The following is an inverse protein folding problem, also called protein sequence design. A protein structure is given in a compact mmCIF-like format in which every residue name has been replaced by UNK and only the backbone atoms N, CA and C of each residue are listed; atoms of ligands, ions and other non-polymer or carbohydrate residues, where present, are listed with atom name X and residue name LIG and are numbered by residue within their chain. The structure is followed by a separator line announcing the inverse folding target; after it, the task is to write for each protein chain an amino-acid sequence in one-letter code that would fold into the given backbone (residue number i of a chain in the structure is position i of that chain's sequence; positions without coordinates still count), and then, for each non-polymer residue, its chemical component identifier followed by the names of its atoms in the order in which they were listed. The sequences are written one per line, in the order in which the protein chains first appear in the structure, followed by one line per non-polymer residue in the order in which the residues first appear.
data_IF_106994530540
#
_entry.id   IF_106994530540
#
_cell.length_a   1.000
_cell.length_b   1.000
_cell.length_c   1.000
_cell.angle_alpha   90.00
_cell.angle_beta   90.00
_cell.angle_gamma   90.00
#
_symmetry.space_group_name_H-M   'P 1'
#
loop_
_entity.id
_entity.type
_entity.pdbx_description
1 polymer ?
#
# COMPACT_ATOMS: atom_id res chain seq x y z
N UNK A 1 -39.19 -0.20 -19.38
CA UNK A 1 -38.24 0.51 -21.11
C UNK A 1 -38.10 2.05 -20.52
N UNK A 2 -36.90 2.08 -20.14
CA UNK A 2 -36.33 3.48 -20.45
C UNK A 2 -35.85 3.66 -21.62
N UNK A 3 -35.89 4.73 -22.61
CA UNK A 3 -35.07 4.54 -23.41
C UNK A 3 -33.81 5.91 -23.48
N UNK A 4 -32.69 5.40 -23.88
CA UNK A 4 -31.66 5.89 -23.75
C UNK A 4 -31.36 6.63 -25.39
N UNK A 5 -31.18 7.94 -25.29
CA UNK A 5 -31.25 9.11 -26.36
C UNK A 5 -30.22 9.29 -26.20
N UNK A 6 -29.73 9.17 -27.71
CA UNK A 6 -27.74 9.67 -28.26
C UNK A 6 -27.45 10.96 -28.05
N UNK A 7 -27.18 11.44 -27.37
CA UNK A 7 -25.87 13.17 -27.37
C UNK A 7 -25.18 13.34 -28.23
N UNK A 8 -25.30 14.20 -29.78
CA UNK A 8 -24.65 14.61 -30.59
C UNK A 8 -23.74 15.65 -29.67
N UNK A 9 -22.41 15.40 -30.17
CA UNK A 9 -21.22 16.30 -29.69
C UNK A 9 -20.80 17.19 -30.69
N UNK A 10 -20.61 18.60 -30.53
CA UNK A 10 -20.31 19.15 -31.49
C UNK A 10 -18.80 19.28 -31.82
N UNK A 11 -17.97 18.86 -32.83
CA UNK A 11 -16.72 19.14 -32.77
C UNK A 11 -16.70 20.68 -32.59
N UNK A 12 -15.74 20.91 -31.89
CA UNK A 12 -15.33 22.33 -31.63
C UNK A 12 -13.47 22.90 -31.80
N UNK A 13 -13.25 23.06 -32.86
CA UNK A 13 -11.94 23.03 -33.12
C UNK A 13 -11.12 24.21 -32.18
N UNK A 14 -10.59 23.63 -31.30
CA UNK A 14 -10.00 25.05 -30.71
C UNK A 14 -8.27 24.85 -31.16
N UNK A 15 -7.49 25.90 -31.71
CA UNK A 15 -6.45 26.06 -32.05
C UNK A 15 -5.46 25.59 -30.60
N UNK A 16 -4.52 24.93 -30.81
CA UNK A 16 -3.37 24.56 -29.75
C UNK A 16 -2.42 24.98 -30.03
N UNK A 17 -2.66 26.41 -28.78
CA UNK A 17 -0.97 27.11 -28.99
C UNK A 17 -0.47 25.97 -27.41
N UNK A 18 0.68 25.78 -27.54
CA UNK A 18 1.62 25.37 -26.65
C UNK A 18 1.28 25.94 -25.16
N UNK A 19 0.52 25.43 -24.47
CA UNK A 19 0.84 25.70 -23.24
C UNK A 19 1.78 24.79 -22.48
N UNK A 20 2.25 25.19 -22.09
CA UNK A 20 3.76 24.88 -21.57
C UNK A 20 3.11 24.23 -20.28
N UNK A 21 3.45 23.19 -19.83
CA UNK A 21 3.35 22.20 -18.62
C UNK A 21 3.48 23.28 -17.29
N UNK A 22 2.80 23.51 -16.57
CA UNK A 22 3.02 24.76 -16.00
C UNK A 22 3.34 23.82 -14.52
N UNK A 23 4.54 23.23 -14.10
CA UNK A 23 4.54 22.45 -12.88
C UNK A 23 4.02 23.15 -12.11
N UNK A 24 3.55 21.97 -11.31
CA UNK A 24 2.41 22.01 -10.48
C UNK A 24 2.74 22.71 -9.27
N UNK A 25 2.15 23.17 -8.87
CA UNK A 25 3.14 24.81 -7.50
C UNK A 25 3.91 23.22 -6.46
N UNK A 26 4.86 23.13 -6.07
CA UNK A 26 5.46 22.50 -5.45
C UNK A 26 4.77 22.58 -3.72
N UNK A 27 3.66 20.96 -3.69
CA UNK A 27 2.84 21.13 -2.23
C UNK A 27 3.55 21.29 -0.94
N UNK A 28 3.15 22.23 -0.33
CA UNK A 28 4.29 22.56 1.14
C UNK A 28 4.33 21.09 1.93
N UNK A 29 3.69 20.22 1.84
CA UNK A 29 3.04 18.75 2.65
C UNK A 29 3.27 17.32 1.10
N UNK A 30 3.95 16.54 2.38
CA UNK A 30 3.75 15.34 1.78
C UNK A 30 3.38 14.26 2.56
N UNK A 31 3.16 12.71 2.45
CA UNK A 31 3.06 11.85 3.22
C UNK A 31 3.89 11.29 3.94
N UNK A 32 4.59 12.77 4.67
CA UNK A 32 5.90 12.72 5.69
C UNK A 32 5.51 12.86 6.58
N UNK A 33 5.48 13.27 8.03
CA UNK A 33 5.51 13.61 9.46
C UNK A 33 6.69 13.53 9.73
N UNK A 34 7.11 14.37 11.10
CA UNK A 34 7.85 15.04 11.68
C UNK A 34 7.84 14.62 13.20
N UNK A 35 8.32 13.93 14.21
CA UNK A 35 8.08 14.43 15.74
C UNK A 35 9.70 14.07 16.19
N UNK A 36 9.64 15.14 17.07
CA UNK A 36 10.98 15.07 18.09
C UNK A 36 11.14 14.25 19.41
N UNK A 37 12.11 13.16 19.16
CA UNK A 37 12.32 12.34 20.47
C UNK A 37 13.31 13.66 22.07
N UNK A 38 13.26 13.23 23.01
CA UNK A 38 14.49 13.85 23.89
C UNK A 38 15.77 14.44 23.04
N UNK A 39 16.05 13.88 22.26
CA UNK A 39 17.58 13.86 21.55
C UNK A 39 17.49 13.89 20.26
N UNK A 40 16.67 12.98 19.69
CA UNK A 40 16.68 12.96 18.11
C UNK A 40 15.28 13.15 17.26
N UNK A 41 15.25 12.83 16.44
CA UNK A 41 14.20 13.27 15.42
C UNK A 41 13.43 11.82 14.36
N UNK A 42 11.86 11.61 14.83
CA UNK A 42 11.49 10.89 14.03
C UNK A 42 10.67 11.12 12.99
N UNK A 43 11.44 10.46 11.99
CA UNK A 43 10.47 10.68 10.56
C UNK A 43 9.60 8.96 9.96
N UNK A 44 8.19 10.08 9.55
CA UNK A 44 7.24 8.66 9.58
C UNK A 44 7.14 9.04 7.94
N UNK A 45 7.04 7.84 7.37
CA UNK A 45 6.95 7.46 5.92
C UNK A 45 6.06 6.93 5.34
N UNK A 46 5.02 7.63 5.00
CA UNK A 46 3.63 6.78 4.29
C UNK A 46 4.26 6.64 2.80
N UNK A 47 4.78 4.78 2.47
CA UNK A 47 4.77 4.84 1.65
C UNK A 47 3.72 4.33 0.77
N UNK A 48 4.22 3.67 -1.02
CA UNK A 48 3.31 2.99 -1.63
C UNK A 48 4.27 2.52 -2.53
N UNK A 49 3.38 0.97 -2.45
CA UNK A 49 4.49 -0.06 -2.92
C UNK A 49 4.28 -0.25 -4.15
N UNK A 50 3.39 0.18 -5.27
CA UNK A 50 3.89 0.69 -6.69
C UNK A 50 4.06 1.72 -7.06
N UNK A 51 4.95 2.17 -7.74
CA UNK A 51 5.15 3.56 -8.59
C UNK A 51 4.88 3.46 -10.09
N UNK A 52 5.52 4.13 -10.76
CA UNK A 52 6.17 4.49 -12.55
C UNK A 52 7.53 3.84 -11.79
N UNK A 53 8.13 3.64 -13.06
CA UNK A 53 9.67 3.77 -13.22
C UNK A 53 10.08 5.29 -13.29
N UNK A 54 9.15 6.27 -13.89
CA UNK A 54 9.32 7.45 -13.92
C UNK A 54 8.84 8.31 -12.84
N UNK A 55 8.32 8.03 -11.87
CA UNK A 55 8.01 9.04 -10.91
C UNK A 55 8.98 8.91 -9.68
N UNK A 56 9.38 10.13 -9.66
CA UNK A 56 10.22 10.93 -8.29
C UNK A 56 9.82 10.67 -7.44
N UNK A 57 10.44 10.19 -6.43
CA UNK A 57 10.08 10.86 -4.99
C UNK A 57 10.40 12.10 -4.74
N UNK A 58 9.52 13.17 -3.92
CA UNK A 58 10.13 14.09 -3.19
C UNK A 58 10.96 14.43 -2.70
N UNK A 59 11.83 15.97 -2.90
CA UNK A 59 12.92 15.87 -2.17
C UNK A 59 13.08 16.27 -0.57
N UNK A 60 12.31 16.48 -0.32
CA UNK A 60 11.12 16.55 1.28
C UNK A 60 11.54 15.01 1.90
N UNK A 61 11.29 13.72 1.07
CA UNK A 61 11.50 12.16 1.14
C UNK A 61 12.87 12.28 1.37
N UNK A 62 13.86 12.61 0.42
CA UNK A 62 15.10 12.60 0.01
C UNK A 62 15.61 13.07 1.58
N UNK A 63 15.52 14.23 1.93
CA UNK A 63 15.51 15.27 2.76
C UNK A 63 15.98 14.36 4.56
N UNK A 64 14.69 13.70 4.61
CA UNK A 64 14.68 12.93 5.76
C UNK A 64 15.41 11.60 5.28
N UNK A 65 15.41 10.87 4.35
CA UNK A 65 16.00 10.00 4.31
C UNK A 65 17.97 10.01 4.63
N UNK A 66 18.12 11.43 4.10
CA UNK A 66 19.96 11.97 4.62
C UNK A 66 19.71 12.40 5.73
N UNK A 67 18.66 12.62 6.37
CA UNK A 67 19.15 13.17 7.88
C UNK A 67 18.86 12.04 9.05
N UNK A 68 18.33 10.93 8.32
CA UNK A 68 18.01 9.72 9.63
C UNK A 68 19.38 8.60 9.17
N UNK A 69 19.62 8.24 10.43
CA UNK A 69 20.97 7.59 10.73
C UNK A 69 20.42 5.78 10.35
N UNK A 70 19.21 5.79 10.82
CA UNK A 70 18.73 4.34 11.03
C UNK A 70 16.87 4.51 9.98
N UNK A 71 17.13 3.28 9.30
CA UNK A 71 15.71 3.13 8.80
C UNK A 71 14.95 1.99 9.54
N UNK A 72 13.45 1.62 9.75
CA UNK A 72 12.81 1.25 9.90
C UNK A 72 11.74 1.20 9.15
N UNK A 73 11.09 -0.07 8.50
CA UNK A 73 9.83 -0.60 7.39
C UNK A 73 9.63 -1.62 8.47
N UNK A 74 8.65 -1.99 7.50
CA UNK A 74 7.21 -2.72 8.49
C UNK A 74 8.03 -4.38 8.03
N UNK A 75 8.75 -4.45 7.25
CA UNK A 75 9.35 -5.78 6.98
C UNK A 75 11.36 -4.99 6.87
N UNK A 76 12.48 -5.90 7.54
CA UNK A 76 13.59 -6.21 7.11
C UNK A 76 13.78 -6.39 5.71
N UNK A 77 13.70 -5.67 4.86
CA UNK A 77 13.77 -5.54 2.94
C UNK A 77 14.80 -5.53 2.83
N UNK A 78 15.96 -5.64 3.43
CA UNK A 78 17.43 -5.73 3.10
C UNK A 78 17.68 -7.14 3.15
N UNK A 79 17.26 -7.92 4.55
CA UNK A 79 17.88 -8.93 4.36
C UNK A 79 16.26 -10.42 3.98
N UNK A 80 15.64 -9.48 3.15
CA UNK A 80 14.43 -10.69 2.73
C UNK A 80 15.19 -11.06 1.53
N UNK A 81 15.10 -12.73 1.62
CA UNK A 81 15.53 -13.18 0.43
C UNK A 81 14.32 -13.43 -0.37
N UNK A 82 14.47 -13.43 -1.61
CA UNK A 82 13.09 -13.24 -2.17
C UNK A 82 12.41 -14.53 -2.46
N UNK A 83 13.14 -15.49 -2.70
CA UNK A 83 13.04 -16.93 -2.86
C UNK A 83 12.51 -17.49 -1.74
N UNK A 84 12.91 -17.00 -0.27
CA UNK A 84 12.12 -17.88 1.11
C UNK A 84 11.09 -16.60 0.79
N UNK A 85 10.53 -15.94 0.93
CA UNK A 85 9.52 -15.20 0.71
C UNK A 85 8.48 -15.75 -0.31
N UNK A 86 8.61 -16.20 -2.10
CA UNK A 86 8.05 -16.86 -2.45
C UNK A 86 7.70 -18.45 -1.74
N UNK A 87 8.52 -19.09 -1.21
CA UNK A 87 8.16 -19.92 -0.80
C UNK A 87 7.11 -20.07 0.32
N UNK A 88 7.50 -19.50 1.58
CA UNK A 88 6.45 -18.85 2.28
C UNK A 88 5.05 -18.52 2.17
N UNK A 89 5.28 -17.56 0.96
CA UNK A 89 4.18 -17.56 0.54
C UNK A 89 3.19 -18.17 -0.03
N UNK A 90 3.90 -19.04 -0.97
CA UNK A 90 3.24 -20.83 -1.47
C UNK A 90 2.87 -21.47 -0.40
N UNK A 91 3.64 -21.68 0.63
CA UNK A 91 3.73 -22.86 1.22
C UNK A 91 2.17 -22.43 2.46
N UNK A 92 2.18 -21.34 2.81
CA UNK A 92 0.78 -20.23 3.33
C UNK A 92 -0.37 -20.24 2.95
N UNK A 93 0.17 -20.22 1.10
CA UNK A 93 -1.14 -19.73 0.50
C UNK A 93 -1.60 -20.42 -0.68
N UNK A 94 -1.10 -21.94 -0.38
CA UNK A 94 -2.04 -23.21 -1.30
C UNK A 94 -2.86 -24.04 -0.79
N UNK A 95 -4.20 -24.38 -1.25
CA UNK A 95 -4.57 -25.34 -0.85
C UNK A 95 -4.39 -26.90 -0.62
N UNK A 96 -5.02 -27.62 0.35
CA UNK A 96 -4.60 -28.77 0.39
C UNK A 96 -4.97 -29.30 -1.29
N UNK A 97 -4.69 -30.77 -1.52
CA UNK A 97 -4.64 -31.43 -3.06
C UNK A 97 -6.37 -31.48 -3.14
N UNK A 98 -6.96 -31.64 -2.11
CA UNK A 98 -8.43 -32.02 -2.35
C UNK A 98 -9.33 -30.93 -1.97
N UNK A 99 -9.00 -29.82 -2.15
CA UNK A 99 -9.69 -28.43 -2.44
C UNK A 99 -9.48 -27.28 -3.55
N UNK A 100 -10.34 -26.69 -3.73
CA UNK A 100 -10.08 -25.42 -4.52
C UNK A 100 -10.74 -24.31 -4.36
N UNK A 101 -10.39 -22.93 -4.85
CA UNK A 101 -10.64 -21.89 -4.31
C UNK A 101 -12.27 -21.81 -4.45
N UNK A 102 -13.01 -22.33 -5.94
CA UNK A 102 -14.57 -22.52 -5.91
C UNK A 102 -14.99 -22.80 -4.74
N UNK A 103 -14.40 -23.86 -4.19
CA UNK A 103 -15.10 -24.75 -3.08
C UNK A 103 -15.26 -23.76 -1.62
N UNK A 104 -13.86 -22.98 -1.48
CA UNK A 104 -13.90 -22.06 -0.56
C UNK A 104 -14.61 -20.30 -0.75
N UNK A 105 -14.45 -20.30 -1.65
CA UNK A 105 -15.70 -18.73 -1.80
C UNK A 105 -16.90 -19.06 -2.53
N UNK A 106 -17.57 -19.81 -2.44
CA UNK A 106 -18.25 -20.13 -3.95
C UNK A 106 -18.35 -20.47 -5.39
N UNK A 107 -19.01 -20.61 -6.03
CA UNK A 107 -19.38 -20.42 -7.46
C UNK A 107 -19.13 -18.96 -7.95
N UNK A 108 -20.12 -18.24 -7.31
CA UNK A 108 -20.20 -16.71 -7.98
C UNK A 108 -18.86 -15.90 -7.66
N UNK A 109 -18.08 -15.51 -6.40
CA UNK A 109 -16.86 -14.84 -6.25
C UNK A 109 -15.77 -15.79 -6.82
N UNK A 110 -15.88 -16.78 -7.35
CA UNK A 110 -14.55 -17.79 -7.69
C UNK A 110 -15.03 -17.25 -9.18
N UNK A 111 -16.24 -17.10 -10.13
CA UNK A 111 -16.50 -16.60 -11.33
C UNK A 111 -15.79 -15.49 -11.34
N UNK A 112 -15.92 -14.15 -10.45
CA UNK A 112 -15.48 -13.50 -10.95
C UNK A 112 -14.02 -12.89 -10.80
N UNK A 113 -13.44 -13.80 -9.61
CA UNK A 113 -12.03 -14.06 -9.59
C UNK A 113 -11.73 -14.48 -11.45
N UNK A 114 -12.03 -15.35 -11.64
CA UNK A 114 -11.64 -16.21 -12.84
C UNK A 114 -11.68 -15.22 -13.87
N UNK A 115 -12.72 -14.35 -14.31
CA UNK A 115 -12.85 -13.32 -14.85
C UNK A 115 -11.99 -12.51 -14.81
N UNK A 116 -11.45 -11.66 -13.77
CA UNK A 116 -10.72 -10.79 -14.10
C UNK A 116 -9.30 -11.38 -13.68
N UNK A 117 -8.80 -12.89 -13.95
CA UNK A 117 -7.51 -13.03 -14.41
C UNK A 117 -7.31 -13.11 -15.31
N UNK A 118 -8.30 -13.74 -16.26
CA UNK A 118 -8.54 -13.70 -17.63
C UNK A 118 -8.13 -12.25 -18.44
N UNK A 119 -9.11 -11.11 -17.80
CA UNK A 119 -8.37 -9.96 -18.22
C UNK A 119 -7.43 -9.19 -17.95
N UNK A 120 -6.71 -10.33 -16.92
CA UNK A 120 -5.26 -9.62 -16.92
C UNK A 120 -4.07 -10.59 -17.83
N UNK A 121 -4.41 -11.46 -18.23
CA UNK A 121 -3.87 -12.78 -18.43
C UNK A 121 -3.28 -13.84 -18.21
N UNK A 122 -4.34 -13.81 -16.76
CA UNK A 122 -3.72 -14.88 -16.20
C UNK A 122 -4.14 -16.09 -16.46
N UNK A 123 -4.06 -17.08 -16.74
CA UNK A 123 -4.73 -18.34 -16.70
C UNK A 123 -5.79 -19.08 -15.17
N UNK A 124 -7.20 -19.11 -15.81
CA UNK A 124 -7.93 -19.10 -14.46
C UNK A 124 -7.60 -19.97 -13.52
N UNK A 125 -6.97 -20.95 -13.92
CA UNK A 125 -6.68 -22.53 -13.58
C UNK A 125 -5.92 -22.24 -12.56
N UNK A 126 -4.70 -21.51 -12.26
CA UNK A 126 -3.44 -21.03 -11.94
C UNK A 126 -4.33 -20.93 -10.00
N UNK A 127 -5.69 -20.09 -10.44
CA UNK A 127 -6.24 -19.82 -9.22
C UNK A 127 -6.74 -20.75 -8.34
N UNK A 128 -7.31 -22.07 -8.82
CA UNK A 128 -7.69 -22.70 -8.14
C UNK A 128 -6.88 -23.58 -7.33
N UNK A 129 -5.95 -23.13 -6.93
CA UNK A 129 -5.22 -23.32 -6.07
C UNK A 129 -4.95 -22.85 -4.74
N UNK A 130 -5.00 -21.45 -5.30
CA UNK A 130 -4.37 -20.39 -4.50
C UNK A 130 -5.51 -20.67 -2.90
N UNK A 131 -5.36 -20.40 -1.96
CA UNK A 131 -6.07 -19.85 -0.86
C UNK A 131 -6.76 -18.62 -1.65
N UNK A 132 -8.33 -17.74 -0.74
CA UNK A 132 -8.98 -16.72 -1.14
C UNK A 132 -8.00 -15.36 -0.75
N UNK A 133 -6.71 -15.49 -0.13
CA UNK A 133 -6.07 -14.07 0.06
C UNK A 133 -4.79 -14.19 -0.77
N UNK A 134 -4.11 -14.84 -1.35
CA UNK A 134 -3.17 -15.27 -2.36
C UNK A 134 -3.98 -14.88 -4.02
N UNK A 135 -4.87 -15.88 -3.94
CA UNK A 135 -5.54 -15.18 -5.07
C UNK A 135 -5.51 -13.25 -5.10
N UNK A 136 -6.27 -13.27 -3.94
CA UNK A 136 -6.82 -11.81 -3.85
C UNK A 136 -5.01 -10.89 -4.05
N UNK A 137 -4.35 -10.91 -3.66
CA UNK A 137 -2.90 -10.44 -3.53
C UNK A 137 -1.97 -10.44 -5.16
N UNK A 138 -2.22 -11.87 -5.87
CA UNK A 138 -2.12 -11.95 -7.13
C UNK A 138 -2.59 -10.94 -8.21
N UNK A 139 -4.58 -11.08 -8.20
CA UNK A 139 -5.27 -9.77 -8.83
C UNK A 139 -5.14 -8.67 -8.70
N UNK A 140 -4.61 -8.57 -7.65
CA UNK A 140 -4.59 -6.89 -6.84
C UNK A 140 -2.83 -6.44 -7.64
N UNK A 141 -2.04 -7.14 -7.61
CA UNK A 141 -0.47 -6.94 -8.26
C UNK A 141 -0.59 -6.96 -9.99
N UNK A 142 -1.07 -7.78 -10.26
CA UNK A 142 -1.44 -7.84 -11.81
C UNK A 142 -1.97 -6.87 -12.26
N UNK A 143 -2.92 -6.35 -11.76
CA UNK A 143 -3.72 -5.44 -11.80
C UNK A 143 -2.91 -3.82 -12.17
N UNK A 144 -2.25 -3.40 -11.34
CA UNK A 144 -1.34 -2.36 -10.88
C UNK A 144 -0.17 -2.80 -12.00
N UNK A 145 0.21 -3.84 -12.36
CA UNK A 145 1.30 -3.75 -13.41
C UNK A 145 0.98 -3.52 -14.40
N UNK A 146 -0.50 -4.09 -14.81
CA UNK A 146 -1.44 -3.54 -16.26
C UNK A 146 -1.37 -2.38 -16.06
N UNK A 147 -1.29 -1.55 -15.35
CA UNK A 147 -1.59 0.27 -14.89
C UNK A 147 -0.15 0.63 -15.38
N UNK A 148 0.66 -0.07 -15.59
CA UNK A 148 2.06 0.38 -15.68
C UNK A 148 3.20 0.97 -14.21
N UNK A 149 2.18 0.15 -13.14
CA UNK A 149 2.99 0.82 -11.64
C UNK A 149 4.16 -0.56 -11.87
N UNK A 150 5.11 -0.52 -11.18
CA UNK A 150 6.01 -1.54 -10.94
C UNK A 150 6.47 -1.93 -9.44
N UNK A 151 6.18 -2.65 -8.64
CA UNK A 151 6.68 -3.09 -7.25
C UNK A 151 8.39 -2.29 -7.16
N UNK A 152 9.11 -3.19 -8.19
CA UNK A 152 10.82 -2.75 -8.40
C UNK A 152 11.07 -0.96 -7.77
N UNK A 153 9.68 -0.12 -8.16
CA UNK A 153 9.76 1.35 -8.16
C UNK A 153 9.11 2.07 -7.11
N UNK A 154 8.60 0.90 -5.79
CA UNK A 154 7.59 1.15 -4.91
C UNK A 154 9.36 2.17 -3.98
N UNK A 155 8.20 2.91 -3.08
CA UNK A 155 8.85 3.94 -1.96
C UNK A 155 9.79 2.94 -1.21
N UNK A 156 9.71 1.67 -0.55
CA UNK A 156 10.82 0.82 -0.08
C UNK A 156 11.83 0.40 -0.60
N UNK A 157 11.66 0.27 -2.07
CA UNK A 157 12.80 -0.58 -2.69
C UNK A 157 13.53 0.53 -3.40
N UNK A 158 13.54 1.87 -3.55
CA UNK A 158 13.97 2.99 -3.75
C UNK A 158 14.83 3.44 -2.48
N UNK A 159 14.44 3.23 -1.36
CA UNK A 159 14.90 3.20 -0.17
C UNK A 159 15.57 2.32 0.04
N UNK A 160 15.12 0.87 0.27
CA UNK A 160 16.81 -0.44 0.15
C UNK A 160 17.68 0.29 -0.67
N UNK A 161 17.66 0.67 -2.12
CA UNK A 161 18.39 1.04 -2.89
C UNK A 161 19.10 1.66 -2.17
N UNK A 162 19.23 3.07 -1.95
CA UNK A 162 19.59 3.99 -1.09
C UNK A 162 20.72 3.75 0.04
N UNK A 163 20.01 2.99 1.10
CA UNK A 163 20.53 2.35 2.06
C UNK A 163 21.84 1.46 1.87
N UNK A 164 21.46 0.12 0.52
CA UNK A 164 22.71 -0.39 0.30
C UNK A 164 23.93 0.44 0.00
N UNK A 165 23.47 1.75 -0.87
CA UNK A 165 24.54 2.35 -1.55
C UNK A 165 25.56 3.38 -0.25
N UNK A 166 24.25 3.39 0.71
CA UNK A 166 25.20 4.47 1.93
C UNK A 166 25.55 3.95 3.21
N UNK A 167 25.00 2.50 3.28
CA UNK A 167 25.92 1.61 4.16
C UNK A 167 24.58 2.08 5.45
N UNK A 168 23.65 2.45 4.97
CA UNK A 168 22.56 2.37 6.41
C UNK A 168 21.67 1.56 6.81
N UNK A 169 21.46 0.75 7.77
CA UNK A 169 20.76 -0.31 8.62
C UNK A 169 19.47 0.10 8.33
N UNK A 170 18.82 -0.98 7.81
CA UNK A 170 17.64 -1.22 7.86
C UNK A 170 17.16 -2.57 8.83
N UNK A 171 15.91 -2.05 9.63
CA UNK A 171 14.81 -2.90 10.51
C UNK A 171 13.79 -3.09 10.14
N UNK A 172 13.21 -4.63 10.86
CA UNK A 172 11.83 -4.26 10.62
C UNK A 172 11.21 -4.31 11.81
N UNK A 173 9.60 -4.09 11.57
CA UNK A 173 8.87 -4.08 12.46
C UNK A 173 7.88 -5.68 12.97
N UNK A 174 7.93 -6.47 12.03
CA UNK A 174 7.80 -7.44 11.56
C UNK A 174 8.40 -8.34 10.85
N UNK A 175 8.20 -9.55 11.03
CA UNK A 175 8.88 -10.88 10.00
C UNK A 175 8.08 -10.58 8.90
N UNK A 176 8.12 -11.59 8.02
CA UNK A 176 7.83 -11.78 6.97
C UNK A 176 6.36 -13.00 7.08
N UNK A 177 6.89 -13.85 7.84
CA UNK A 177 6.06 -14.71 8.62
C UNK A 177 4.58 -14.02 9.76
N UNK A 178 5.25 -13.05 10.26
CA UNK A 178 4.26 -12.70 10.76
C UNK A 178 2.96 -11.83 9.88
N UNK A 179 3.55 -10.92 9.02
CA UNK A 179 2.94 -10.00 8.12
C UNK A 179 2.02 -11.14 7.05
N UNK A 180 2.29 -12.23 6.35
CA UNK A 180 1.99 -13.28 5.85
C UNK A 180 0.62 -14.36 6.26
N UNK A 181 1.03 -14.01 7.77
CA UNK A 181 0.01 -15.09 8.75
C UNK A 181 -0.86 -13.83 8.87
N UNK A 182 -0.97 -12.37 8.79
CA UNK A 182 -2.27 -11.74 8.89
C UNK A 182 -3.11 -12.26 7.96
N UNK A 183 -2.72 -12.23 7.10
CA UNK A 183 -3.88 -12.81 5.33
C UNK A 183 -4.21 -13.98 5.90
N UNK A 184 -3.06 -15.06 5.79
CA UNK A 184 -3.53 -16.35 6.12
C UNK A 184 -4.29 -16.98 7.17
N UNK A 185 -4.18 -16.47 7.82
CA UNK A 185 -4.90 -16.89 9.21
C UNK A 185 -6.55 -15.90 9.23
N UNK A 186 -6.68 -15.13 8.46
CA UNK A 186 -7.95 -14.80 8.49
C UNK A 186 -9.25 -15.71 8.58
N UNK A 187 -10.39 -15.37 9.25
CA UNK A 187 -11.40 -16.30 8.85
C UNK A 187 -12.02 -16.69 7.46
N UNK A 188 -12.44 -17.24 7.14
CA UNK A 188 -12.80 -18.08 5.91
C UNK A 188 -13.74 -17.08 4.91
N UNK A 189 -14.86 -16.43 5.50
CA UNK A 189 -15.75 -15.25 5.32
C UNK A 189 -15.05 -13.98 4.88
N UNK A 190 -13.91 -13.51 6.23
CA UNK A 190 -13.07 -12.53 5.56
C UNK A 190 -11.85 -12.69 4.83
N UNK A 191 -11.69 -14.07 4.07
CA UNK A 191 -10.88 -14.02 3.06
C UNK A 191 -11.23 -13.89 1.93
N UNK A 192 -12.63 -14.46 1.64
CA UNK A 192 -13.71 -14.59 0.74
C UNK A 192 -14.20 -13.05 0.25
N UNK A 193 -14.42 -11.96 1.53
CA UNK A 193 -15.03 -11.02 1.48
C UNK A 193 -13.34 -9.80 0.77
N UNK A 194 -12.28 -10.48 1.33
CA UNK A 194 -10.60 -9.96 1.02
C UNK A 194 -11.10 -10.04 -0.84
N UNK A 195 -11.08 -11.45 -1.25
CA UNK A 195 -11.08 -11.55 -2.70
C UNK A 195 -12.12 -11.19 -3.47
N UNK A 196 -13.13 -10.84 -3.03
CA UNK A 196 -14.51 -9.77 -3.60
C UNK A 196 -14.05 -8.64 -3.95
N UNK A 197 -13.53 -7.99 -2.25
CA UNK A 197 -13.17 -6.77 -2.28
C UNK A 197 -12.14 -6.30 -3.85
N UNK A 198 -10.81 -7.00 -3.82
CA UNK A 198 -9.89 -6.66 -4.86
C UNK A 198 -10.38 -7.15 -6.11
N UNK A 199 -11.13 -7.74 -6.19
CA UNK A 199 -11.91 -8.19 -7.70
C UNK A 199 -13.32 -7.15 -8.19
N UNK A 200 -13.78 -6.53 -7.35
CA UNK A 200 -14.72 -5.33 -7.39
C UNK A 200 -14.08 -3.95 -7.65
N UNK A 201 -12.91 -3.67 -6.81
CA UNK A 201 -12.02 -2.81 -6.87
C UNK A 201 -11.57 -2.44 -8.44
N UNK A 202 -10.76 -3.13 -9.22
CA UNK A 202 -10.51 -3.51 -10.19
C UNK A 202 -11.17 -3.21 -11.53
N UNK A 203 -12.05 -2.84 -11.02
CA UNK A 203 -12.64 -2.22 -12.73
C UNK A 203 -13.07 -0.44 -12.56
N UNK A 204 -12.60 0.20 -11.58
CA UNK A 204 -12.55 1.53 -11.54
C UNK A 204 -10.85 2.38 -10.77
N UNK A 205 -9.95 1.14 -10.81
CA UNK A 205 -8.36 0.98 -10.30
C UNK A 205 -7.62 2.09 -11.27
N UNK A 206 -8.12 2.54 -12.14
CA UNK A 206 -6.85 3.58 -13.20
C UNK A 206 -7.48 4.82 -12.69
N UNK A 207 -8.72 5.48 -12.89
CA UNK A 207 -8.60 6.43 -12.33
C UNK A 207 -8.08 6.66 -10.54
N UNK A 208 -8.38 5.90 -9.89
CA UNK A 208 -8.08 5.87 -8.50
C UNK A 208 -6.78 5.71 -8.25
N UNK A 209 -6.02 4.86 -8.84
CA UNK A 209 -4.32 5.10 -8.95
C UNK A 209 -3.79 6.49 -9.02
N UNK A 210 -4.33 7.11 -9.90
CA UNK A 210 -3.36 8.15 -10.18
C UNK A 210 -4.03 9.26 -9.16
N UNK A 211 -5.01 9.14 -8.57
CA UNK A 211 -5.34 10.23 -7.95
C UNK A 211 -4.89 9.67 -6.45
N UNK A 212 -4.75 8.73 -5.94
CA UNK A 212 -3.60 8.09 -4.99
C UNK A 212 -2.55 8.60 -5.52
N UNK A 213 -1.74 8.38 -6.05
CA UNK A 213 -0.30 8.72 -6.11
C UNK A 213 -0.30 10.66 -6.38
N UNK A 214 -0.90 11.02 -6.51
CA UNK A 214 -1.12 12.62 -6.60
C UNK A 214 -1.48 12.68 -5.01
N UNK A 215 -2.44 12.46 -4.71
CA UNK A 215 -2.44 12.56 -2.92
C UNK A 215 -1.67 12.75 -2.10
N UNK A 216 -1.32 11.34 -2.65
CA UNK A 216 -0.04 10.76 -1.54
C UNK A 216 1.63 11.59 -1.93
N UNK A 217 1.58 12.19 -3.01
CA UNK A 217 2.67 13.42 -3.56
C UNK A 217 2.50 14.53 -2.55
N UNK A 218 1.03 14.81 -2.35
CA UNK A 218 0.95 16.61 -2.44
C UNK A 218 0.22 16.14 -0.76
N UNK A 219 0.42 14.97 -0.13
CA UNK A 219 0.33 15.04 1.03
C UNK A 219 -0.66 15.35 1.65
N UNK A 220 -1.99 15.01 0.38
CA UNK A 220 -3.64 15.32 0.93
C UNK A 220 -4.14 14.28 1.57
N UNK A 221 -3.81 14.08 3.37
CA UNK A 221 -4.41 12.95 3.94
C UNK A 221 -5.98 12.86 3.75
N UNK A 222 -6.75 13.78 3.70
CA UNK A 222 -8.00 13.87 3.38
C UNK A 222 -8.66 12.63 2.57
N UNK A 223 -7.72 12.67 1.16
CA UNK A 223 -8.22 12.01 0.08
C UNK A 223 -7.49 11.12 -0.09
N UNK A 224 -6.04 10.87 0.55
CA UNK A 224 -5.53 9.52 0.78
C UNK A 224 -6.67 8.76 1.71
N UNK A 225 -7.05 9.39 2.93
CA UNK A 225 -7.62 8.96 3.90
C UNK A 225 -9.34 8.10 3.24
N UNK A 226 -9.49 9.18 2.67
CA UNK A 226 -10.92 8.65 1.42
C UNK A 226 -10.67 7.47 0.77
N UNK A 227 -9.77 7.31 -0.02
CA UNK A 227 -9.54 6.28 -1.01
C UNK A 227 -9.55 4.91 -0.30
N UNK A 228 -8.14 5.18 0.44
CA UNK A 228 -8.05 4.13 1.48
C UNK A 228 -8.57 3.47 1.94
N UNK A 229 -9.51 4.17 2.97
CA UNK A 229 -10.82 3.39 3.93
C UNK A 229 -11.94 2.87 3.28
N UNK A 230 -12.04 3.59 1.72
CA UNK A 230 -13.54 3.40 1.42
C UNK A 230 -13.95 1.78 1.19
N UNK A 231 -12.64 1.15 0.67
CA UNK A 231 -13.37 -0.36 0.30
C UNK A 231 -13.41 -0.83 1.68
N UNK A 232 -12.88 -0.38 3.05
CA UNK A 232 -13.25 -1.18 3.82
C UNK A 232 -14.32 -1.12 5.02
N UNK A 233 -15.43 0.03 3.83
CA UNK A 233 -16.86 0.29 5.02
C UNK A 233 -17.76 -0.96 4.75
N UNK A 234 -17.19 -1.97 3.18
CA UNK A 234 -17.72 -2.69 2.93
C UNK A 234 -17.23 -3.83 3.57
N UNK A 235 -16.38 -4.22 4.44
CA UNK A 235 -15.63 -4.68 5.15
C UNK A 235 -14.75 -4.53 6.19
N UNK A 236 -15.28 -3.92 6.95
CA UNK A 236 -14.89 -3.68 8.28
C UNK A 236 -14.20 -4.65 9.24
N UNK A 237 -14.23 -5.75 9.33
CA UNK A 237 -13.70 -6.41 9.91
C UNK A 237 -11.97 -6.61 8.95
N UNK A 238 -11.82 -6.55 8.17
CA UNK A 238 -10.31 -6.83 7.55
C UNK A 238 -9.63 -5.47 8.07
N UNK A 239 -9.93 -4.32 8.76
CA UNK A 239 -9.53 -2.98 8.57
C UNK A 239 -8.37 -3.01 10.03
N UNK A 240 -9.22 -3.50 10.77
CA UNK A 240 -8.66 -3.35 12.16
C UNK A 240 -7.59 -4.42 12.35
N UNK A 241 -7.39 -5.22 11.91
CA UNK A 241 -6.50 -6.79 12.25
C UNK A 241 -5.67 -6.15 11.15
N UNK A 242 -5.93 -5.91 9.98
CA UNK A 242 -4.65 -4.99 9.08
C UNK A 242 -4.05 -3.52 8.96
N UNK A 243 -4.20 -2.91 10.00
CA UNK A 243 -4.24 -1.59 10.43
C UNK A 243 -4.03 -1.64 11.54
N UNK A 244 -5.18 -1.13 13.05
CA UNK A 244 -4.98 -0.55 13.97
C UNK A 244 -4.42 -1.75 14.69
N UNK A 245 -4.66 -2.84 15.36
CA UNK A 245 -3.64 -3.97 15.71
C UNK A 245 -2.35 -3.74 15.54
N UNK A 246 -1.51 -3.68 14.11
CA UNK A 246 -0.31 -3.05 13.64
C UNK A 246 -0.09 -1.96 14.17
N UNK A 247 -0.63 -1.04 13.83
CA UNK A 247 0.04 0.24 14.51
C UNK A 247 0.17 0.50 16.07
N UNK A 248 -0.99 -0.37 17.35
CA UNK A 248 -0.85 -0.24 18.15
C UNK A 248 0.66 -1.19 18.65
N UNK A 249 0.84 -2.31 18.54
CA UNK A 249 1.83 -3.20 18.28
C UNK A 249 3.78 -2.28 17.82
N UNK A 250 3.53 -1.28 16.98
CA UNK A 250 4.07 -0.78 16.58
C UNK A 250 4.50 0.43 17.60
N UNK A 251 3.48 1.07 18.11
CA UNK A 251 3.61 2.05 18.91
C UNK A 251 4.73 1.88 20.24
N UNK A 252 4.75 0.76 20.76
CA UNK A 252 5.47 1.12 21.70
C UNK A 252 6.99 0.39 21.53
N UNK A 253 7.13 -0.15 20.01
CA UNK A 253 8.29 0.36 19.76
C UNK A 253 9.06 1.70 19.34
N UNK A 254 8.34 2.39 18.25
CA UNK A 254 8.60 4.19 18.33
C UNK A 254 8.69 4.16 19.66
N UNK A 255 7.94 4.57 20.30
CA UNK A 255 8.06 5.22 21.78
C UNK A 255 9.05 5.23 22.98
N UNK A 256 10.01 3.73 22.07
CA UNK A 256 11.17 3.61 22.60
C UNK A 256 12.57 4.28 21.94
N UNK A 257 11.84 4.29 20.56
CA UNK A 257 13.28 4.99 20.01
C UNK A 257 13.32 6.57 19.99
N UNK A 258 12.08 6.90 20.96
CA UNK A 258 11.64 8.43 21.38
C UNK A 258 13.17 8.94 22.44
N UNK A 259 13.04 7.64 22.60
CA UNK A 259 14.18 8.00 24.40
C UNK A 259 16.20 7.65 23.75
N UNK A 260 15.99 7.06 22.45
CA UNK A 260 17.16 6.78 21.77
C UNK A 260 18.22 8.44 21.54
N UNK A 261 19.43 8.35 20.81
CA UNK A 261 20.16 9.40 20.05
C UNK A 261 20.08 9.22 18.75
N UNK A 262 19.80 8.57 18.16
CA UNK A 262 20.08 7.83 16.62
C UNK A 262 18.63 8.47 16.28
N UNK A 263 18.29 9.66 15.14
CA UNK A 263 17.64 9.86 14.05
C UNK A 263 17.07 9.20 13.20
N UNK A 264 15.95 8.63 12.99
CA UNK A 264 14.95 7.27 12.68
C UNK A 264 13.97 7.97 11.18
N UNK A 265 14.27 6.71 10.05
CA UNK A 265 13.06 7.04 9.18
C UNK A 265 12.26 5.85 9.34
N UNK A 266 11.32 5.69 9.77
CA UNK A 266 10.12 4.64 9.61
C UNK A 266 9.31 4.93 8.68
N UNK A 267 9.10 3.49 7.70
CA UNK A 267 8.33 3.64 6.52
C UNK A 267 7.55 2.48 6.60
N UNK A 268 6.35 3.18 6.53
CA UNK A 268 5.18 1.85 6.48
C UNK A 268 4.47 2.35 5.56
N UNK A 269 3.62 1.65 4.91
CA UNK A 269 2.32 1.87 4.12
C UNK A 269 1.43 2.87 4.49
N UNK A 270 1.13 4.13 3.73
CA UNK A 270 0.69 5.02 3.97
C UNK A 270 -0.93 5.39 4.69
N UNK A 271 -1.54 3.82 5.15
CA UNK A 271 -2.62 3.81 5.45
C UNK A 271 -2.59 3.70 6.90
N UNK A 272 -1.33 3.52 7.38
CA UNK A 272 -0.90 3.18 8.78
C UNK A 272 -0.88 4.72 9.63
N UNK A 273 -0.77 5.32 8.60
CA UNK A 273 0.06 7.36 9.35
C UNK A 273 -1.25 8.05 8.84
N UNK A 274 -2.49 7.46 8.28
CA UNK A 274 -3.42 8.51 8.24
C UNK A 274 -4.91 7.87 8.85
N UNK A 275 -5.85 8.79 9.17
CA UNK A 275 -7.13 8.58 10.07
C UNK A 275 -6.95 8.38 11.24
N UNK A 276 -8.30 7.97 11.71
CA UNK A 276 -8.16 7.39 13.38
C UNK A 276 -7.54 6.15 13.47
N UNK A 277 -6.80 5.97 14.87
CA UNK A 277 -5.85 4.82 14.78
C UNK A 277 -4.69 4.34 14.39
N UNK A 278 -4.29 5.28 13.66
CA UNK A 278 -3.17 5.35 12.73
C UNK A 278 -1.93 6.02 13.41
N UNK A 279 -0.89 5.47 13.22
CA UNK A 279 0.52 5.54 14.15
C UNK A 279 0.26 7.16 14.49
N UNK A 280 0.15 8.51 13.67
CA UNK A 280 -0.16 9.54 13.91
C UNK A 280 -0.86 10.51 14.78
N UNK A 281 -1.98 9.38 14.50
CA UNK A 281 -3.43 9.64 15.95
C UNK A 281 -2.71 9.11 17.23
N UNK A 282 -2.02 7.99 17.44
CA UNK A 282 -1.62 7.28 18.04
C UNK A 282 -1.07 8.07 18.99
N UNK A 283 0.64 8.75 18.52
CA UNK A 283 1.50 9.54 18.80
C UNK A 283 0.96 10.50 19.39
N UNK A 284 -0.11 11.51 18.45
CA UNK A 284 -0.76 12.33 19.17
C UNK A 284 -1.75 12.19 20.28
N UNK A 285 -2.25 11.61 20.25
CA UNK A 285 -2.83 10.74 21.56
C UNK A 285 -1.69 10.70 23.11
N UNK A 286 -1.17 10.56 22.91
CA UNK A 286 0.53 10.49 23.97
C UNK A 286 0.81 12.14 24.37
N UNK A 287 0.41 12.71 23.38
CA UNK A 287 1.09 14.20 23.65
C UNK A 287 2.14 14.71 22.72
N UNK A 288 2.43 13.76 22.12
CA UNK A 288 3.98 14.30 20.79
C UNK A 288 3.17 15.16 19.64
N UNK A 289 4.40 15.90 19.75
CA UNK A 289 3.74 17.09 18.39
C UNK A 289 4.53 16.76 17.06
N UNK A 290 3.04 15.80 16.22
CA UNK A 290 3.78 15.60 15.43
C UNK A 290 2.90 16.41 13.98
N UNK A 291 4.07 16.60 12.92
CA UNK A 291 3.90 17.57 12.25
C UNK A 291 4.31 17.16 10.47
N UNK A 292 3.38 17.23 9.84
CA UNK A 292 3.03 17.14 8.24
C UNK A 292 4.43 18.01 7.80
N UNK A 293 5.31 17.07 6.94
CA UNK A 293 6.25 17.95 6.09
C UNK A 293 5.78 17.95 4.53
#
# INVERSE_FOLDING_TARGET
MHKFAPSLIPLLLIALSPAGFAAEPASEHHALWSLHGKTNTIYLLGSVHFLRPSDELPEAIKKAYRESEKIIMELDMDDLDPLEAQQSAMTLGLLPADRDLESEVGVDAYRKAAAAAKELGLDPDVLKRFKPWLAAMTLVQLQLMKQGLDPASGVEQRLVGWARTDGKEITGFETLQQQLSLLADLPANQQREFLLYSVEDAEHASEEVETLISAWRTGDTHRLEGILTEGFDKYPDLYRPLTIDRNKRWLDQVDKLLDDHEDYLIVVGTLHLIGKGSLVDLLQRQGYEVKQQ
#
